data_IF_921603854083
#
_entry.id   IF_921603854083
#
_cell.length_a   1.000
_cell.length_b   1.000
_cell.length_c   1.000
_cell.angle_alpha   90.00
_cell.angle_beta   90.00
_cell.angle_gamma   90.00
#
_symmetry.space_group_name_H-M   'P 1'
#
loop_
_entity.id
_entity.type
_entity.pdbx_description
1 polymer ?
#
# COMPACT_ATOMS: atom_id res chain seq x y z
N UNK A 1 4.49 -3.94 16.75
CA UNK A 1 5.26 -5.35 16.45
C UNK A 1 5.85 -5.75 17.50
N UNK A 2 5.38 -6.69 17.59
CA UNK A 2 6.68 -7.54 18.84
C UNK A 2 7.58 -8.35 17.85
N UNK A 3 8.97 -8.00 17.93
CA UNK A 3 10.27 -8.48 17.77
C UNK A 3 10.32 -9.77 18.93
N UNK A 4 10.13 -11.03 18.26
CA UNK A 4 10.24 -12.53 19.50
C UNK A 4 11.17 -12.96 19.76
N UNK A 5 12.85 -12.27 18.76
CA UNK A 5 14.12 -12.94 19.50
C UNK A 5 14.47 -12.47 20.05
N UNK A 6 14.67 -12.04 21.97
CA UNK A 6 15.47 -11.32 22.43
C UNK A 6 16.91 -11.68 21.99
N UNK A 7 17.37 -10.25 21.31
CA UNK A 7 18.88 -10.03 21.50
C UNK A 7 19.54 -9.14 22.65
N UNK A 8 19.49 -10.37 23.46
CA UNK A 8 20.48 -9.93 24.91
C UNK A 8 21.76 -10.47 24.42
N UNK A 9 22.87 -9.28 25.44
CA UNK A 9 24.08 -8.80 25.72
C UNK A 9 24.74 -10.73 24.94
N UNK A 10 24.32 -11.82 25.58
CA UNK A 10 24.93 -12.89 25.04
C UNK A 10 25.29 -13.47 23.69
N UNK A 11 23.46 -12.91 23.24
CA UNK A 11 23.97 -13.20 21.50
C UNK A 11 24.96 -12.30 20.81
N UNK A 12 24.68 -11.01 21.23
CA UNK A 12 25.93 -9.96 20.45
C UNK A 12 27.07 -10.27 20.30
N UNK A 13 27.42 -10.47 21.86
CA UNK A 13 28.84 -11.06 22.11
C UNK A 13 29.03 -11.69 20.92
N UNK A 14 28.16 -13.28 20.42
CA UNK A 14 28.55 -13.96 19.58
C UNK A 14 28.61 -13.87 18.25
N UNK A 15 28.20 -12.16 18.16
CA UNK A 15 28.42 -11.74 16.64
C UNK A 15 29.74 -10.71 15.98
N UNK A 16 30.76 -11.42 16.27
CA UNK A 16 31.75 -10.07 16.33
C UNK A 16 31.99 -9.18 15.29
N UNK A 17 30.97 -9.61 13.73
CA UNK A 17 31.45 -8.81 12.79
C UNK A 17 29.89 -7.51 12.44
N UNK A 18 29.06 -8.03 13.18
CA UNK A 18 27.76 -7.23 13.71
C UNK A 18 27.92 -5.40 13.86
N UNK A 19 27.42 -4.73 12.82
CA UNK A 19 27.41 -3.67 13.08
C UNK A 19 26.50 -2.39 12.57
N UNK A 20 25.26 -3.20 12.99
CA UNK A 20 24.04 -2.41 12.41
C UNK A 20 22.96 -3.19 12.93
N UNK A 21 21.94 -2.78 13.67
CA UNK A 21 20.51 -3.13 14.02
C UNK A 21 19.57 -2.62 13.35
N UNK A 22 18.99 -2.72 12.75
CA UNK A 22 17.69 -2.23 11.99
C UNK A 22 16.25 -2.49 12.57
N UNK A 23 15.39 -1.68 13.27
CA UNK A 23 14.15 -1.82 14.62
C UNK A 23 13.49 -0.98 13.38
N UNK A 24 11.87 -1.83 13.47
CA UNK A 24 11.16 -0.75 12.76
C UNK A 24 10.20 0.11 14.19
N UNK A 25 10.44 0.18 15.25
CA UNK A 25 10.35 1.32 16.20
C UNK A 25 11.29 1.84 16.97
N UNK A 26 11.05 2.91 16.64
CA UNK A 26 12.24 3.71 17.87
C UNK A 26 12.70 3.17 19.51
N UNK A 27 12.05 2.60 20.12
CA UNK A 27 12.30 1.60 21.05
C UNK A 27 11.79 0.34 20.82
N UNK A 28 12.35 -0.52 21.13
CA UNK A 28 12.74 -2.34 20.85
C UNK A 28 12.69 -2.98 21.82
N UNK A 29 11.74 -3.75 23.01
CA UNK A 29 12.39 -3.90 24.33
C UNK A 29 12.99 -5.62 24.06
N UNK A 30 12.87 -5.81 22.67
CA UNK A 30 13.49 -7.46 22.45
C UNK A 30 15.01 -7.21 22.42
N UNK A 31 15.92 -5.86 21.92
CA UNK A 31 17.02 -5.22 21.97
C UNK A 31 17.79 -4.80 22.82
N UNK A 32 19.12 -5.54 23.18
CA UNK A 32 20.00 -4.61 24.56
C UNK A 32 20.58 -3.83 24.17
N UNK A 33 19.75 -2.84 24.13
CA UNK A 33 20.50 -1.26 23.61
C UNK A 33 21.81 -0.61 24.05
N UNK A 34 22.34 -1.49 25.41
CA UNK A 34 22.81 -1.02 26.04
C UNK A 34 24.07 -1.74 25.92
N UNK A 35 23.99 -3.09 25.56
CA UNK A 35 24.93 -4.01 25.16
C UNK A 35 25.52 -3.45 23.71
N UNK A 36 24.25 -3.57 22.76
CA UNK A 36 24.63 -2.94 21.74
C UNK A 36 25.90 -1.51 21.43
N UNK A 37 25.17 -0.94 22.29
CA UNK A 37 25.75 0.26 22.11
C UNK A 37 27.47 0.12 23.05
N UNK A 38 28.01 -1.23 23.72
CA UNK A 38 29.47 -1.15 24.67
C UNK A 38 29.76 -2.09 23.26
N UNK A 39 29.34 -3.11 22.66
CA UNK A 39 30.03 -3.58 21.58
C UNK A 39 29.82 -2.56 19.98
N UNK A 40 29.77 -1.89 20.01
CA UNK A 40 29.84 -0.87 18.91
C UNK A 40 28.81 -0.88 17.75
N UNK A 41 27.67 -1.67 17.95
CA UNK A 41 26.42 -1.76 17.31
C UNK A 41 25.93 -0.36 17.10
N UNK A 42 25.61 0.06 16.11
CA UNK A 42 24.69 0.85 15.91
C UNK A 42 23.12 0.43 15.79
N UNK A 43 22.40 1.08 16.57
CA UNK A 43 20.70 0.88 16.11
C UNK A 43 19.94 1.39 15.68
N UNK A 44 19.12 1.49 15.05
CA UNK A 44 18.45 2.41 13.56
C UNK A 44 17.18 2.12 14.28
N UNK A 45 16.42 3.47 13.98
CA UNK A 45 14.72 3.09 13.40
C UNK A 45 14.56 3.26 12.23
N UNK A 46 14.15 2.01 11.72
CA UNK A 46 13.57 2.77 10.04
C UNK A 46 12.02 3.23 9.67
N UNK A 47 11.65 3.91 11.01
CA UNK A 47 10.29 4.43 11.17
C UNK A 47 8.81 3.40 10.85
N UNK A 48 8.08 3.52 11.64
CA UNK A 48 6.88 2.36 11.28
C UNK A 48 6.10 4.14 10.74
N UNK A 49 4.90 3.55 9.75
CA UNK A 49 4.21 3.98 9.08
C UNK A 49 2.85 3.22 8.89
N UNK A 50 2.04 4.18 9.58
CA UNK A 50 0.35 3.17 9.86
C UNK A 50 -0.02 2.80 9.31
N UNK A 51 -0.25 3.37 7.89
CA UNK A 51 -1.09 3.45 7.10
C UNK A 51 -1.42 2.02 6.50
N UNK A 52 -0.73 1.11 6.48
CA UNK A 52 -0.98 -0.37 6.65
C UNK A 52 -1.98 -0.73 7.14
N UNK A 53 -2.44 -0.24 8.42
CA UNK A 53 -3.95 -0.25 9.38
C UNK A 53 -4.86 0.36 8.56
N UNK A 54 -4.37 1.41 8.35
CA UNK A 54 -6.04 2.01 7.54
C UNK A 54 -6.10 1.59 6.36
N UNK A 55 -5.44 1.15 5.38
CA UNK A 55 -5.58 0.23 4.11
C UNK A 55 -6.11 -0.81 4.33
N UNK A 56 -6.16 -1.76 5.22
CA UNK A 56 -7.16 -3.04 5.65
C UNK A 56 -8.87 -2.48 6.31
N UNK A 57 -8.79 -1.25 7.07
CA UNK A 57 -10.21 -0.45 7.90
C UNK A 57 -10.62 -0.13 6.43
N UNK A 58 -10.31 0.49 5.07
CA UNK A 58 -11.22 0.74 4.21
C UNK A 58 -11.42 -0.51 3.18
N UNK A 59 -10.25 -1.48 3.07
CA UNK A 59 -10.74 -2.48 2.57
C UNK A 59 -12.19 -3.51 3.21
N UNK A 60 -12.03 -3.20 3.93
CA UNK A 60 -13.32 -3.85 5.26
C UNK A 60 -14.42 -3.22 5.23
N UNK A 61 -14.49 -1.52 5.24
CA UNK A 61 -15.36 -1.23 4.85
C UNK A 61 -16.35 -0.71 3.41
N UNK A 62 -15.22 -0.91 2.42
CA UNK A 62 -15.98 -1.08 1.11
C UNK A 62 -16.20 -2.11 0.61
N UNK A 63 -15.53 -3.55 1.20
CA UNK A 63 -16.34 -4.82 0.98
C UNK A 63 -17.22 -5.21 1.63
N UNK A 64 -18.27 -4.47 2.42
CA UNK A 64 -18.99 -4.68 3.16
C UNK A 64 -20.63 -4.45 2.63
N UNK A 65 -21.21 -4.75 2.16
CA UNK A 65 -22.66 -4.39 1.53
C UNK A 65 -23.61 -4.24 2.71
N UNK A 66 -23.31 -4.62 4.15
CA UNK A 66 -24.02 -4.21 5.31
C UNK A 66 -23.35 -3.58 6.36
N UNK A 67 -22.92 -2.55 6.72
CA UNK A 67 -23.03 -1.73 7.87
C UNK A 67 -22.03 -2.55 9.06
N UNK A 68 -21.36 -2.71 9.93
CA UNK A 68 -21.13 -3.49 10.86
C UNK A 68 -22.18 -3.29 11.88
N UNK A 69 -22.61 -4.73 12.13
CA UNK A 69 -23.76 -4.64 13.22
C UNK A 69 -23.16 -4.12 14.53
N UNK A 70 -23.95 -2.83 15.22
CA UNK A 70 -23.84 -2.16 16.43
C UNK A 70 -23.42 -3.38 17.79
N UNK A 71 -21.74 -4.21 17.94
CA UNK A 71 -21.74 -4.83 18.89
C UNK A 71 -20.32 -4.25 19.45
N UNK A 72 -19.97 -4.01 20.42
CA UNK A 72 -18.89 -3.99 21.06
C UNK A 72 -17.78 -5.03 21.70
N UNK A 73 -16.88 -5.68 20.66
CA UNK A 73 -16.16 -6.82 20.66
C UNK A 73 -14.71 -6.19 20.99
N UNK A 74 -14.25 -6.52 22.53
CA UNK A 74 -13.38 -6.31 23.70
C UNK A 74 -12.37 -7.31 22.70
N UNK A 75 -11.14 -7.44 23.12
CA UNK A 75 -9.84 -8.29 23.27
C UNK A 75 -9.80 -9.60 22.08
N UNK A 76 -9.18 -9.53 21.63
CA UNK A 76 -8.12 -10.21 21.75
C UNK A 76 -6.87 -10.43 20.69
N UNK A 77 -6.00 -9.63 20.68
CA UNK A 77 -4.71 -9.32 20.39
C UNK A 77 -3.79 -10.47 19.57
N UNK A 78 -4.14 -11.69 19.73
CA UNK A 78 -3.22 -13.06 18.83
C UNK A 78 -4.02 -13.43 17.31
N UNK A 79 -4.87 -13.13 17.32
CA UNK A 79 -6.08 -13.30 16.11
C UNK A 79 -5.50 -12.50 14.83
N UNK A 80 -5.53 -11.15 15.25
CA UNK A 80 -4.38 -10.18 14.48
C UNK A 80 -2.89 -10.84 13.81
N UNK A 81 -2.61 -11.23 14.53
CA UNK A 81 -1.48 -11.61 14.08
C UNK A 81 -0.78 -13.02 13.43
N UNK A 82 -1.66 -13.74 13.16
CA UNK A 82 -1.62 -14.98 12.53
C UNK A 82 -2.12 -14.64 10.64
N UNK A 83 -2.51 -13.92 10.15
CA UNK A 83 -3.02 -13.54 8.82
C UNK A 83 -2.19 -12.69 8.73
N UNK A 84 -1.30 -11.41 9.39
CA UNK A 84 0.10 -10.77 9.33
C UNK A 84 0.98 -11.60 8.49
N UNK A 85 1.26 -13.11 8.99
CA UNK A 85 2.27 -14.04 8.14
C UNK A 85 1.92 -14.34 6.96
N UNK A 86 0.63 -14.59 6.50
CA UNK A 86 -0.16 -14.61 5.38
C UNK A 86 0.32 -13.93 3.88
N UNK A 87 -0.26 -12.36 4.22
CA UNK A 87 -0.14 -11.28 3.73
C UNK A 87 1.32 -11.38 3.18
N UNK A 88 2.17 -11.04 4.21
CA UNK A 88 3.77 -10.32 3.97
C UNK A 88 4.20 -11.08 2.98
N UNK A 89 3.92 -12.59 3.00
CA UNK A 89 4.95 -13.71 2.27
C UNK A 89 4.11 -13.80 0.60
N UNK A 90 3.17 -12.73 0.58
CA UNK A 90 2.53 -13.48 -0.88
C UNK A 90 1.57 -12.03 -1.76
N UNK A 91 2.29 -10.60 -0.99
CA UNK A 91 1.57 -9.92 -2.23
C UNK A 91 2.74 -8.81 -2.84
N UNK A 92 3.08 -8.53 -3.99
CA UNK A 92 3.98 -7.63 -4.35
C UNK A 92 2.99 -6.95 -5.24
N UNK A 93 3.26 -6.06 -5.47
CA UNK A 93 3.25 -4.47 -6.72
C UNK A 93 3.92 -3.55 -6.32
N UNK A 94 5.40 -2.80 -6.15
CA UNK A 94 5.66 -1.19 -5.66
C UNK A 94 6.14 -1.01 -6.95
N UNK A 95 5.71 0.29 -7.66
CA UNK A 95 6.37 1.02 -9.08
C UNK A 95 5.90 2.62 -8.67
N UNK A 96 7.23 3.32 -8.72
CA UNK A 96 7.53 4.73 -8.92
C UNK A 96 7.50 4.79 -10.21
N UNK A 97 6.45 5.68 -10.78
CA UNK A 97 6.66 6.39 -11.83
C UNK A 97 6.63 8.10 -11.74
N UNK A 98 7.96 9.02 -11.77
CA UNK A 98 7.84 10.27 -12.06
C UNK A 98 7.77 10.78 -12.93
N UNK A 99 6.64 11.79 -13.03
CA UNK A 99 6.09 12.48 -14.22
C UNK A 99 5.51 13.84 -13.68
N UNK A 100 6.19 14.82 -14.47
CA UNK A 100 5.38 16.01 -14.25
C UNK A 100 5.81 16.52 -12.96
N UNK A 101 6.69 16.23 -12.07
CA UNK A 101 7.31 16.26 -11.00
C UNK A 101 5.94 15.99 -9.68
N UNK A 102 5.37 14.76 -9.84
CA UNK A 102 4.31 13.60 -9.51
C UNK A 102 4.66 12.48 -9.29
N UNK A 103 4.59 11.66 -8.22
CA UNK A 103 4.93 9.97 -7.89
C UNK A 103 3.91 9.34 -7.96
N UNK A 104 3.70 8.11 -8.42
CA UNK A 104 2.57 7.85 -8.43
C UNK A 104 3.08 5.80 -7.33
N UNK A 105 2.26 5.90 -6.69
CA UNK A 105 2.89 4.13 -6.06
C UNK A 105 1.28 3.46 -6.14
N UNK A 106 1.22 2.17 -6.30
CA UNK A 106 0.10 1.51 -6.86
C UNK A 106 -0.36 0.64 -6.02
N UNK A 107 -1.34 -0.39 -5.63
CA UNK A 107 -1.80 -1.40 -4.54
C UNK A 107 -2.48 -2.10 -5.41
N UNK A 108 -2.66 -3.06 -5.01
CA UNK A 108 -3.91 -3.59 -5.54
C UNK A 108 -4.20 -4.89 -4.15
N UNK A 109 -5.67 -5.12 -3.95
CA UNK A 109 -6.16 -6.03 -3.23
C UNK A 109 -5.72 -7.37 -3.36
N UNK A 110 -5.05 -8.20 -2.26
CA UNK A 110 -5.00 -9.39 -2.32
C UNK A 110 -5.36 -10.84 -3.54
N UNK A 111 -4.45 -11.08 -3.85
CA UNK A 111 -4.52 -12.00 -4.88
C UNK A 111 -4.87 -11.34 -6.18
N UNK A 112 -5.25 -10.21 -6.19
CA UNK A 112 -5.84 -9.88 -7.25
C UNK A 112 -4.73 -9.58 -8.72
N UNK A 113 -3.13 -9.31 -8.25
CA UNK A 113 -1.88 -9.04 -9.31
C UNK A 113 -1.77 -11.01 -9.22
N UNK A 114 -1.71 -11.88 -8.25
CA UNK A 114 -1.49 -13.23 -8.66
C UNK A 114 -2.48 -14.10 -9.34
N UNK A 115 -3.26 -13.24 -9.12
CA UNK A 115 -4.79 -13.76 -10.60
C UNK A 115 -3.99 -13.18 -12.19
N UNK A 116 -4.22 -12.04 -11.63
CA UNK A 116 -3.75 -10.93 -12.70
C UNK A 116 -2.54 -11.67 -13.68
N UNK A 117 -1.59 -11.71 -12.85
CA UNK A 117 -0.12 -12.47 -13.70
C UNK A 117 -0.50 -14.18 -14.23
N UNK A 118 -1.56 -14.90 -13.73
CA UNK A 118 -1.80 -16.02 -14.20
C UNK A 118 -2.93 -15.82 -15.17
N UNK A 119 -3.98 -15.14 -15.20
CA UNK A 119 -5.03 -15.21 -16.49
C UNK A 119 -5.08 -13.74 -17.09
N UNK A 120 -4.10 -12.72 -16.86
CA UNK A 120 -3.88 -11.65 -17.86
C UNK A 120 -5.84 -10.41 -17.24
N UNK A 121 -6.28 -11.20 -16.90
CA UNK A 121 -7.28 -9.96 -15.90
C UNK A 121 -7.47 -9.88 -14.63
N UNK A 122 -8.06 -8.42 -14.06
CA UNK A 122 -8.27 -8.62 -12.60
C UNK A 122 -9.74 -9.45 -12.75
N UNK A 123 -9.57 -10.11 -11.13
CA UNK A 123 -10.77 -10.60 -10.84
C UNK A 123 -12.42 -9.55 -10.78
N UNK A 124 -13.22 -9.44 -10.55
CA UNK A 124 -14.22 -9.13 -9.89
C UNK A 124 -14.30 -8.99 -8.45
N UNK A 125 -14.33 -7.92 -8.60
CA UNK A 125 -14.18 -6.81 -6.54
C UNK A 125 -12.80 -6.52 -6.56
N UNK A 126 -11.97 -7.09 -7.62
CA UNK A 126 -10.28 -6.67 -7.46
C UNK A 126 -10.53 -5.23 -7.46
N UNK A 127 -9.70 -4.55 -6.14
CA UNK A 127 -9.25 -2.88 -5.66
C UNK A 127 -8.10 -2.65 -5.85
N UNK A 128 -7.86 -1.38 -7.10
CA UNK A 128 -6.73 -0.89 -7.13
C UNK A 128 -6.50 0.53 -6.46
N UNK A 129 -6.03 0.58 -5.75
CA UNK A 129 -5.50 2.41 -5.19
C UNK A 129 -4.99 2.77 -5.86
N UNK A 130 -4.64 4.41 -6.27
CA UNK A 130 -3.13 4.61 -6.65
C UNK A 130 -3.05 6.20 -5.78
N UNK A 131 -2.10 5.98 -5.54
CA UNK A 131 -1.54 7.03 -4.58
C UNK A 131 -0.98 7.85 -5.50
N UNK A 132 -0.74 9.29 -5.71
CA UNK A 132 -0.11 10.59 -6.19
C UNK A 132 0.00 11.58 -5.44
N UNK A 133 1.60 11.51 -5.48
CA UNK A 133 2.32 12.60 -4.67
C UNK A 133 2.59 13.51 -5.36
N UNK A 134 3.12 14.75 -5.13
CA UNK A 134 3.95 15.53 -5.62
C UNK A 134 5.51 15.06 -5.41
N UNK A 135 6.57 15.29 -6.13
CA UNK A 135 8.34 14.96 -5.73
C UNK A 135 8.59 16.58 -6.41
N UNK A 136 9.82 16.37 -4.88
CA UNK A 136 10.99 17.21 -4.95
C UNK A 136 11.88 17.42 -5.55
N UNK A 137 12.87 17.82 -6.07
CA UNK A 137 13.81 17.32 -7.42
C UNK A 137 15.10 18.07 -6.67
N UNK A 138 16.18 17.71 -6.06
CA UNK A 138 17.51 18.82 -5.96
C UNK A 138 18.93 17.65 -7.14
N UNK A 139 19.94 18.64 -7.18
CA UNK A 139 21.16 17.63 -8.08
C UNK A 139 21.64 17.45 -6.35
N UNK A 140 22.34 16.67 -6.64
CA UNK A 140 22.92 15.76 -5.57
C UNK A 140 24.33 15.08 -6.22
N UNK A 141 25.31 14.89 -5.09
CA UNK A 141 26.48 13.76 -5.78
C UNK A 141 26.31 12.82 -6.25
N UNK A 142 24.90 12.10 -6.16
CA UNK A 142 24.79 11.06 -7.11
C UNK A 142 23.88 11.15 -8.64
N UNK A 143 23.61 12.66 -8.84
CA UNK A 143 23.02 12.97 -9.99
C UNK A 143 21.59 13.75 -9.70
N UNK A 144 20.83 14.05 -10.27
CA UNK A 144 19.63 14.46 -10.02
C UNK A 144 18.47 13.55 -10.06
N UNK A 145 18.05 13.73 -8.28
CA UNK A 145 17.06 13.16 -7.74
C UNK A 145 15.77 13.88 -7.24
N UNK A 146 15.07 12.87 -7.48
CA UNK A 146 13.45 13.05 -7.06
C UNK A 146 13.16 12.50 -5.93
N UNK A 147 12.76 13.16 -4.80
CA UNK A 147 11.72 12.32 -3.89
C UNK A 147 10.40 12.95 -3.61
N UNK A 148 9.31 11.68 -2.93
CA UNK A 148 8.47 12.12 -2.80
C UNK A 148 8.49 13.48 -1.72
N UNK A 149 7.53 14.55 -1.67
CA UNK A 149 6.91 15.38 -1.23
C UNK A 149 5.87 15.08 0.04
N UNK A 150 4.37 15.14 -1.10
CA UNK A 150 3.48 15.35 -0.49
C UNK A 150 2.22 14.43 -1.04
N UNK A 151 1.34 13.68 -0.04
CA UNK A 151 0.42 13.37 -0.82
C UNK A 151 -0.26 13.97 -1.46
N UNK A 152 -0.82 13.94 -3.12
CA UNK A 152 -2.56 14.69 -3.21
C UNK A 152 -3.67 14.05 -3.04
N UNK A 153 -3.65 13.05 -3.11
CA UNK A 153 -4.42 11.97 -3.21
C UNK A 153 -4.99 10.57 -3.19
N UNK A 154 -5.59 9.93 -3.90
CA UNK A 154 -5.80 8.28 -4.04
C UNK A 154 -6.78 8.14 -4.92
N UNK A 155 -6.52 7.47 -5.84
CA UNK A 155 -7.24 7.55 -7.33
C UNK A 155 -8.01 6.08 -7.06
N UNK A 156 -9.23 5.04 -6.93
CA UNK A 156 -9.20 4.15 -5.92
C UNK A 156 -10.43 4.13 -7.03
N UNK A 157 -10.17 2.20 -7.80
CA UNK A 157 -10.70 1.88 -8.91
C UNK A 157 -11.54 0.19 -8.37
N UNK A 158 -12.44 0.04 -8.38
CA UNK A 158 -12.79 -1.53 -7.98
C UNK A 158 -13.31 -1.71 -9.48
N UNK A 159 -13.32 -3.50 -9.43
CA UNK A 159 -13.33 -4.21 -10.56
C UNK A 159 -15.00 -4.59 -10.92
N UNK A 160 -15.59 -4.45 -11.60
CA UNK A 160 -17.38 -5.01 -11.42
C UNK A 160 -17.41 -4.75 -12.88
N UNK A 161 -17.16 -6.33 -13.61
CA UNK A 161 -17.17 -6.71 -14.76
C UNK A 161 -19.31 -6.70 -14.90
N UNK A 162 -19.97 -7.07 -14.08
CA UNK A 162 -21.41 -7.23 -13.78
C UNK A 162 -22.08 -6.01 -13.93
N UNK A 163 -21.35 -4.87 -14.14
CA UNK A 163 -21.61 -3.39 -13.55
C UNK A 163 -23.51 -3.90 -13.00
N UNK A 164 -22.82 -4.06 -11.76
CA UNK A 164 -23.77 -3.90 -10.68
C UNK A 164 -24.52 -2.47 -10.09
N UNK A 165 -24.16 -1.43 -10.78
CA UNK A 165 -24.34 0.07 -10.80
C UNK A 165 -24.53 0.74 -11.55
N UNK A 166 -25.47 0.61 -12.64
CA UNK A 166 -26.16 0.85 -13.45
C UNK A 166 -26.14 2.30 -13.51
N UNK A 167 -27.17 2.41 -12.33
CA UNK A 167 -27.66 4.71 -12.04
C UNK A 167 -26.50 5.13 -11.65
N UNK A 168 -25.19 4.49 -11.00
CA UNK A 168 -24.62 5.42 -10.47
C UNK A 168 -23.20 5.76 -11.25
N UNK A 169 -22.84 7.14 -11.09
CA UNK A 169 -22.24 8.17 -12.34
C UNK A 169 -20.92 7.29 -12.35
N UNK A 170 -20.28 7.00 -11.07
CA UNK A 170 -19.20 6.62 -10.72
C UNK A 170 -18.57 5.48 -11.47
N UNK A 171 -19.42 4.60 -11.69
CA UNK A 171 -19.17 3.25 -12.31
C UNK A 171 -19.33 3.26 -14.07
N UNK A 172 -18.91 2.42 -14.36
CA UNK A 172 -18.87 2.44 -16.22
C UNK A 172 -17.06 1.65 -16.68
N UNK A 173 -17.96 0.75 -17.64
CA UNK A 173 -16.74 0.34 -18.66
C UNK A 173 -16.22 -0.98 -17.74
N UNK A 174 -16.82 -1.59 -16.83
CA UNK A 174 -16.65 -2.46 -16.15
C UNK A 174 -15.99 -2.31 -14.41
N UNK A 175 -15.70 -0.71 -14.06
CA UNK A 175 -15.05 -0.43 -13.19
C UNK A 175 -15.77 0.91 -12.19
N UNK A 176 -15.47 0.69 -11.18
CA UNK A 176 -15.75 1.76 -10.47
C UNK A 176 -14.38 2.77 -10.44
N UNK A 177 -14.90 3.81 -10.01
CA UNK A 177 -14.10 4.98 -10.39
C UNK A 177 -14.16 6.57 -9.79
N UNK A 178 -13.06 6.14 -8.54
CA UNK A 178 -13.09 7.50 -7.40
C UNK A 178 -11.59 7.93 -6.80
N UNK A 179 -11.62 9.68 -6.77
CA UNK A 179 -10.65 10.58 -6.30
C UNK A 179 -11.17 10.95 -4.93
N UNK A 180 -10.07 10.81 -4.18
CA UNK A 180 -10.15 10.92 -2.59
C UNK A 180 -9.02 11.90 -2.48
N UNK A 181 -9.13 13.22 -2.10
CA UNK A 181 -7.75 13.71 -1.98
C UNK A 181 -7.74 13.52 -0.54
N UNK A 182 -6.13 13.48 -0.28
CA UNK A 182 -5.31 13.42 0.91
C UNK A 182 -5.45 14.08 2.16
N UNK A 183 -6.40 15.19 1.95
CA UNK A 183 -7.18 15.56 3.05
C UNK A 183 -8.66 15.62 3.90
N UNK A 184 -9.06 14.89 2.36
CA UNK A 184 -10.29 14.13 2.92
C UNK A 184 -10.41 12.90 2.28
N UNK A 185 -10.56 11.60 3.11
CA UNK A 185 -10.16 10.41 2.70
C UNK A 185 -11.54 9.55 2.72
N UNK A 186 -12.88 10.44 3.23
CA UNK A 186 -14.28 9.61 3.20
C UNK A 186 -14.98 9.93 2.42
N UNK A 187 -15.69 11.04 2.04
CA UNK A 187 -15.94 12.03 0.35
C UNK A 187 -14.66 11.83 -0.76
N UNK A 188 -15.59 11.08 -1.89
CA UNK A 188 -14.92 11.54 -2.87
C UNK A 188 -15.17 12.74 -3.84
N UNK A 189 -14.25 13.53 -4.15
CA UNK A 189 -14.85 14.71 -4.63
C UNK A 189 -14.90 14.50 -6.36
N UNK A 190 -14.71 13.28 -7.02
CA UNK A 190 -15.45 12.44 -8.32
C UNK A 190 -16.71 12.82 -8.49
N UNK A 191 -17.27 13.02 -9.65
CA UNK A 191 -19.02 13.03 -9.62
C UNK A 191 -19.06 12.28 -10.97
N UNK A 192 -18.53 12.15 -11.85
CA UNK A 192 -18.29 11.14 -13.24
C UNK A 192 -17.62 10.78 -13.75
N UNK A 193 -17.52 9.13 -13.74
CA UNK A 193 -16.46 8.79 -14.58
C UNK A 193 -16.25 9.40 -16.24
N UNK A 194 -17.15 9.51 -16.24
CA UNK A 194 -17.78 10.07 -18.02
C UNK A 194 -16.43 11.08 -18.40
N UNK A 195 -16.96 12.34 -17.36
CA UNK A 195 -16.33 13.57 -17.12
C UNK A 195 -14.73 13.53 -16.53
N UNK A 196 -14.59 12.69 -15.55
CA UNK A 196 -13.65 13.30 -14.78
C UNK A 196 -12.42 11.47 -14.84
N UNK A 197 -12.65 11.02 -15.39
CA UNK A 197 -11.97 10.16 -15.65
C UNK A 197 -11.68 9.17 -17.20
N UNK A 198 -12.57 9.03 -17.94
CA UNK A 198 -12.94 8.46 -18.73
C UNK A 198 -11.50 8.06 -19.93
N UNK A 199 -11.57 10.18 -20.38
CA UNK A 199 -10.70 10.54 -21.22
C UNK A 199 -9.33 9.78 -20.79
N UNK A 200 -8.67 9.74 -19.95
CA UNK A 200 -7.54 9.75 -19.72
C UNK A 200 -7.25 8.30 -19.61
N UNK A 201 -8.40 7.43 -19.35
CA UNK A 201 -7.93 5.54 -19.15
C UNK A 201 -8.87 5.51 -21.02
N UNK A 202 -8.83 6.04 -21.52
CA UNK A 202 -8.74 5.82 -23.28
C UNK A 202 -7.84 5.15 -24.07
N UNK A 203 -6.46 5.68 -23.35
CA UNK A 203 -5.28 4.96 -24.21
C UNK A 203 -5.04 3.41 -23.49
N UNK A 204 -5.69 3.54 -22.21
CA UNK A 204 -5.60 2.05 -21.99
C UNK A 204 -6.92 1.21 -22.50
N UNK A 205 -8.06 1.14 -22.90
CA UNK A 205 -8.95 0.47 -22.92
C UNK A 205 -8.38 -1.06 -23.14
N UNK A 206 -7.08 -1.14 -24.19
CA UNK A 206 -7.27 -2.60 -24.63
C UNK A 206 -6.16 -3.39 -23.25
N UNK A 207 -5.59 -2.80 -22.30
CA UNK A 207 -5.75 -3.31 -21.06
C UNK A 207 -6.86 -3.19 -19.87
N UNK A 208 -8.04 -3.44 -20.67
CA UNK A 208 -9.18 -3.50 -19.44
C UNK A 208 -8.65 -2.03 -18.48
N UNK A 209 -8.70 -0.67 -19.41
CA UNK A 209 -8.52 0.65 -18.74
C UNK A 209 -7.34 0.70 -17.77
N UNK A 210 -6.79 0.00 -17.40
CA UNK A 210 -6.04 -0.03 -16.41
C UNK A 210 -4.46 -0.02 -17.22
N UNK A 211 -3.33 0.96 -16.92
CA UNK A 211 -2.31 1.11 -17.65
C UNK A 211 -1.14 0.02 -16.63
N UNK A 212 -1.39 -1.11 -16.85
CA UNK A 212 -0.45 -2.70 -16.43
C UNK A 212 0.50 -2.38 -16.87
N UNK A 213 1.31 -1.53 -18.10
CA UNK A 213 2.75 -1.69 -18.50
C UNK A 213 3.83 -1.09 -17.71
N UNK A 214 2.91 0.24 -16.53
CA UNK A 214 3.23 0.57 -15.42
C UNK A 214 3.62 -0.36 -14.29
N UNK A 215 2.78 -1.73 -14.22
CA UNK A 215 2.90 -2.39 -13.44
C UNK A 215 3.59 -3.81 -13.84
N UNK A 216 5.43 -3.67 -13.47
CA UNK A 216 6.46 -4.54 -13.70
C UNK A 216 6.09 -5.90 -12.86
N UNK A 217 5.76 -5.68 -11.57
CA UNK A 217 5.18 -6.75 -11.20
C UNK A 217 3.54 -7.49 -11.23
N UNK A 218 3.17 -7.07 -12.82
CA UNK A 218 2.35 -8.00 -12.87
C UNK A 218 2.56 -8.49 -14.43
N UNK A 219 3.99 -8.45 -14.78
CA UNK A 219 4.55 -8.98 -16.00
C UNK A 219 4.40 -10.49 -14.96
N UNK A 220 4.44 -11.32 -16.15
CA UNK A 220 4.78 -12.98 -16.32
C UNK A 220 6.02 -13.28 -15.98
#
# INVERSE_FOLDING_TARGET
>A
MRERTPLTHKILRQLPNLKLIASTGAKNASIDSRAAAELGITVTATGYESTATIEFTWALRVASPRGPPRRSFSKSTEYRQRIARLCIRRSYAFFLRVQRRRSYTVYASPGAAEAYRATGKFPDGSVLVKEVQTTSTAVMTTGTVSHVDRLKGRFITVKDSKNSHPDNKLWGNGWGWSWFDADNQVKTTSKDFRTDCLGCHVPAKTTDWIYVSGYPGLKK
#
